data_IF_019126695035
#
_entry.id   IF_019126695035
#
_cell.length_a   1.000
_cell.length_b   1.000
_cell.length_c   1.000
_cell.angle_alpha   90.00
_cell.angle_beta   90.00
_cell.angle_gamma   90.00
#
_symmetry.space_group_name_H-M   'P 1'
#
loop_
_entity.id
_entity.type
_entity.pdbx_description
1 polymer ?
#
# COMPACT_ATOMS: atom_id res chain seq x y z
N UNK A 1 23.84 8.10 13.10
CA UNK A 1 22.68 8.31 13.78
C UNK A 1 22.01 7.17 13.68
N UNK A 2 22.07 6.33 14.49
CA UNK A 2 20.79 5.47 14.43
C UNK A 2 19.53 5.82 15.01
N UNK A 3 18.90 6.04 13.75
CA UNK A 3 17.40 5.92 14.00
C UNK A 3 16.87 5.14 14.84
N UNK A 4 16.25 5.44 16.46
CA UNK A 4 15.78 4.16 17.05
C UNK A 4 14.50 3.55 16.19
N UNK A 5 14.61 2.39 15.67
CA UNK A 5 13.23 1.56 15.63
C UNK A 5 12.68 1.53 16.11
N UNK A 6 11.11 2.58 16.34
CA UNK A 6 10.28 2.65 16.92
C UNK A 6 9.83 1.05 16.93
N UNK A 7 9.58 -0.03 18.03
CA UNK A 7 8.95 -0.93 17.48
C UNK A 7 7.37 -0.50 17.03
N UNK A 8 6.95 -0.74 16.40
CA UNK A 8 5.50 -0.68 15.84
C UNK A 8 4.51 -1.82 16.47
N UNK A 9 3.64 -0.96 17.12
CA UNK A 9 2.56 -1.75 17.93
C UNK A 9 2.19 -2.94 17.07
N UNK A 10 2.03 -4.14 17.60
CA UNK A 10 1.53 -5.25 16.82
C UNK A 10 0.02 -4.53 16.58
N UNK A 11 -0.81 -4.61 17.28
CA UNK A 11 -2.18 -3.58 17.54
C UNK A 11 -2.18 -2.99 16.49
N UNK A 12 -1.60 -2.07 16.07
CA UNK A 12 -1.41 -0.68 15.20
C UNK A 12 -1.18 -1.33 13.61
N UNK A 13 -0.52 -2.74 13.44
CA UNK A 13 -0.18 -3.36 12.52
C UNK A 13 -1.31 -4.16 11.90
N UNK A 14 -1.50 -4.85 12.87
CA UNK A 14 -3.00 -5.83 12.22
C UNK A 14 -4.29 -4.87 11.88
N UNK A 15 -4.45 -3.92 13.14
CA UNK A 15 -5.75 -2.68 12.28
C UNK A 15 -5.05 -2.44 10.80
N UNK A 16 -4.17 -1.95 10.56
CA UNK A 16 -3.51 -1.05 9.35
C UNK A 16 -4.01 -2.26 8.17
N UNK A 17 -3.46 -3.20 8.27
CA UNK A 17 -3.35 -4.69 7.42
C UNK A 17 -4.86 -4.82 7.21
N UNK A 18 -6.12 -5.06 8.30
CA UNK A 18 -7.09 -5.13 7.84
C UNK A 18 -7.80 -3.97 6.88
N UNK A 19 -7.32 -2.97 7.34
CA UNK A 19 -7.95 -1.64 6.53
C UNK A 19 -7.46 -1.90 4.47
N UNK A 20 -6.31 -2.06 4.62
CA UNK A 20 -5.64 -2.86 3.55
C UNK A 20 -6.34 -3.83 2.60
N UNK A 21 -6.70 -4.97 3.48
CA UNK A 21 -7.19 -5.87 2.92
C UNK A 21 -8.55 -5.42 2.60
N UNK A 22 -9.43 -4.49 3.43
CA UNK A 22 -10.33 -4.31 3.12
C UNK A 22 -11.07 -3.55 2.10
N UNK A 23 -10.19 -2.02 1.87
CA UNK A 23 -9.79 -1.62 0.86
C UNK A 23 -9.41 -2.70 -0.87
N UNK A 24 -8.73 -3.45 -0.62
CA UNK A 24 -8.50 -4.21 -2.00
C UNK A 24 -9.76 -4.85 -2.06
N UNK A 25 -10.64 -5.75 -1.38
CA UNK A 25 -11.54 -6.55 -1.39
C UNK A 25 -13.23 -5.58 -1.31
N UNK A 26 -13.02 -4.51 -1.52
CA UNK A 26 -14.05 -3.79 -1.61
C UNK A 26 -14.40 -3.16 -3.30
N UNK A 27 -12.62 -2.74 -3.86
CA UNK A 27 -12.72 -2.72 -4.89
C UNK A 27 -11.97 -4.11 -6.07
N UNK A 28 -12.16 -4.90 -5.57
CA UNK A 28 -11.73 -6.06 -6.15
C UNK A 28 -9.77 -6.08 -6.63
N UNK A 29 -9.20 -5.74 -5.40
CA UNK A 29 -7.95 -4.92 -6.54
C UNK A 29 -6.54 -6.02 -5.94
N UNK A 30 -5.62 -6.05 -6.29
CA UNK A 30 -4.55 -7.66 -5.72
C UNK A 30 -3.80 -6.38 -5.23
N UNK A 31 -3.55 -6.76 -3.59
CA UNK A 31 -2.28 -6.32 -2.89
C UNK A 31 -0.70 -6.56 -3.62
N UNK A 32 0.39 -6.06 -3.78
CA UNK A 32 1.25 -6.41 -3.99
C UNK A 32 1.48 -7.49 -3.95
N UNK A 33 1.93 -8.63 -4.50
CA UNK A 33 2.19 -9.60 -4.30
C UNK A 33 3.74 -9.83 -3.20
N UNK A 34 4.42 -9.42 -3.52
CA UNK A 34 5.44 -9.64 -2.89
C UNK A 34 5.95 -7.98 -1.72
N UNK A 35 6.07 -8.61 -0.83
CA UNK A 35 6.94 -7.67 -0.03
C UNK A 35 5.79 -6.40 0.60
N UNK A 36 4.22 -7.11 1.00
CA UNK A 36 3.41 -6.46 1.02
C UNK A 36 3.51 -6.02 2.72
N UNK A 37 4.89 -6.33 3.56
CA UNK A 37 5.17 -5.93 4.85
C UNK A 37 5.90 -4.69 4.75
N UNK A 38 6.93 -4.61 3.75
CA UNK A 38 7.55 -3.58 3.40
C UNK A 38 6.71 -2.00 3.44
N UNK A 39 5.46 -2.36 2.53
CA UNK A 39 4.47 -1.03 2.13
C UNK A 39 4.34 -0.60 3.60
N UNK A 40 3.25 -1.79 4.86
CA UNK A 40 2.35 -1.55 5.73
C UNK A 40 3.61 -0.88 6.54
N UNK A 41 5.01 -1.49 6.93
CA UNK A 41 5.73 -0.84 8.00
C UNK A 41 6.07 0.91 7.46
N UNK A 42 6.59 0.57 6.13
CA UNK A 42 6.80 1.94 5.37
C UNK A 42 5.73 3.19 5.59
N UNK A 43 4.35 2.36 5.43
CA UNK A 43 3.13 3.59 6.14
C UNK A 43 3.40 3.98 7.19
N UNK A 44 3.43 3.04 8.22
CA UNK A 44 3.31 2.70 9.84
C UNK A 44 4.62 4.08 10.02
N UNK A 45 5.78 3.67 9.72
CA UNK A 45 6.50 4.40 9.83
C UNK A 45 6.40 6.29 9.57
N UNK A 46 6.22 5.99 8.66
CA UNK A 46 5.56 7.73 7.99
C UNK A 46 5.01 8.44 8.17
N UNK A 47 3.78 7.15 8.54
CA UNK A 47 2.44 8.20 8.79
C UNK A 47 1.61 9.26 7.80
N UNK A 48 1.98 8.40 6.78
CA UNK A 48 1.76 8.78 4.88
C UNK A 48 2.18 8.06 3.64
N UNK A 49 1.74 8.12 2.84
CA UNK A 49 1.85 7.28 1.65
C UNK A 49 3.55 7.95 1.29
N UNK A 50 4.48 6.69 1.28
CA UNK A 50 5.87 6.45 1.43
C UNK A 50 6.22 7.19 0.18
N UNK A 51 5.06 7.35 -1.05
CA UNK A 51 5.77 7.46 -2.20
C UNK A 51 5.07 9.18 -2.65
N UNK A 52 4.25 9.94 -1.41
CA UNK A 52 3.74 11.20 -1.59
C UNK A 52 3.12 12.05 -0.02
N UNK A 53 3.86 12.25 0.27
CA UNK A 53 3.75 12.93 1.88
C UNK A 53 2.49 13.71 1.64
N UNK A 54 1.98 14.18 1.06
CA UNK A 54 1.08 15.36 0.99
C UNK A 54 -0.54 14.31 1.45
N UNK A 55 -0.21 12.61 1.12
CA UNK A 55 -1.26 11.85 1.05
C UNK A 55 -0.76 11.03 2.78
N UNK A 56 -2.01 12.01 3.40
CA UNK A 56 -1.85 11.31 4.71
C UNK A 56 -2.59 10.47 5.51
N UNK A 57 -3.02 9.85 4.30
CA UNK A 57 -4.33 8.32 4.30
C UNK A 57 -4.05 7.18 3.81
N UNK A 58 -3.91 6.49 4.29
CA UNK A 58 -3.59 5.23 3.13
C UNK A 58 -4.67 3.96 3.80
N UNK A 59 -5.77 3.42 3.30
CA UNK A 59 -5.62 3.65 1.32
C UNK A 59 -6.74 5.30 1.16
N UNK A 60 -6.17 5.89 0.35
CA UNK A 60 -6.95 7.23 -0.13
C UNK A 60 -7.40 6.91 -1.39
N UNK A 61 -8.58 7.75 -1.68
CA UNK A 61 -9.45 8.00 -2.86
C UNK A 61 -8.67 8.42 -3.84
N UNK A 62 -7.74 8.62 -3.84
CA UNK A 62 -6.49 8.83 -4.90
C UNK A 62 -5.92 7.28 -4.99
N UNK A 63 -5.69 6.72 -4.65
CA UNK A 63 -5.58 5.25 -5.04
C UNK A 63 -6.31 4.32 -5.27
N UNK A 64 -7.25 4.37 -5.42
CA UNK A 64 -8.73 3.84 -6.11
C UNK A 64 -9.04 4.10 -7.77
N UNK A 65 -8.84 5.50 -8.06
CA UNK A 65 -8.83 6.17 -9.01
C UNK A 65 -7.53 6.16 -9.77
N UNK A 66 -6.37 6.21 -9.36
CA UNK A 66 -5.15 5.58 -9.52
C UNK A 66 -5.04 4.10 -10.69
N UNK A 67 -5.56 3.08 -9.15
CA UNK A 67 -5.62 1.76 -9.66
C UNK A 67 -6.65 1.51 -11.19
N UNK A 68 -8.19 2.02 -11.11
CA UNK A 68 -8.51 1.62 -12.19
C UNK A 68 -8.00 2.46 -13.14
N UNK A 69 -7.52 3.52 -13.34
CA UNK A 69 -6.64 4.44 -14.65
C UNK A 69 -5.58 4.27 -14.90
N UNK A 70 -4.59 3.60 -14.44
CA UNK A 70 -2.94 3.67 -13.97
C UNK A 70 -3.10 2.19 -14.14
N UNK A 71 -3.72 0.75 -13.65
CA UNK A 71 -3.42 -0.19 -13.35
C UNK A 71 -2.63 -0.34 -11.79
N UNK A 72 -2.16 0.57 -10.97
CA UNK A 72 -1.76 0.54 -9.82
C UNK A 72 -1.67 1.87 -9.13
N UNK A 73 -1.60 1.79 -7.76
CA UNK A 73 -1.53 3.21 -6.80
C UNK A 73 -0.21 3.70 -7.05
N UNK A 74 0.08 5.09 -6.88
CA UNK A 74 1.47 5.67 -7.15
C UNK A 74 2.33 4.92 -6.01
N UNK A 75 2.18 4.06 -5.27
CA UNK A 75 3.33 3.80 -4.55
C UNK A 75 3.47 2.25 -4.80
N UNK A 76 2.52 1.57 -5.96
CA UNK A 76 2.20 0.33 -6.22
C UNK A 76 1.94 -0.91 -5.41
N UNK A 77 1.41 -0.07 -4.03
CA UNK A 77 0.20 -1.10 -3.71
C UNK A 77 -0.18 -1.54 -3.75
N UNK A 78 -1.34 -1.33 -4.24
CA UNK A 78 -2.72 -2.17 -4.70
C UNK A 78 -2.23 -1.98 -6.47
N UNK A 79 -3.09 -3.04 -6.70
CA UNK A 79 -2.78 -3.41 -8.67
C UNK A 79 -4.45 -3.63 -8.55
N UNK A 80 -4.32 -3.25 -10.26
CA UNK A 80 -5.80 -3.72 -10.82
C UNK A 80 -6.27 -5.06 -10.73
N UNK A 81 -4.96 -5.71 -11.52
CA UNK A 81 -5.24 -7.40 -11.90
C UNK A 81 -3.49 -7.86 -10.93
N UNK A 82 -3.49 -9.10 -11.34
CA UNK A 82 -2.54 -10.00 -11.35
C UNK A 82 -1.36 -9.26 -12.86
N UNK A 83 -2.52 -9.44 -13.45
CA UNK A 83 -1.69 -9.12 -14.90
C UNK A 83 -0.97 -8.01 -15.14
N UNK A 84 -2.09 -6.98 -14.48
CA UNK A 84 -1.24 -5.33 -14.66
C UNK A 84 0.10 -5.62 -14.13
N UNK A 85 0.18 -6.07 -12.57
CA UNK A 85 1.51 -6.34 -11.42
C UNK A 85 2.94 -7.08 -12.71
N UNK A 86 2.30 -8.22 -13.31
CA UNK A 86 3.60 -9.37 -14.37
C UNK A 86 4.25 -8.08 -15.28
N UNK A 87 2.77 -7.67 -15.83
CA UNK A 87 3.27 -7.07 -17.06
C UNK A 87 4.46 -5.67 -16.53
N UNK A 88 4.23 -5.32 -15.64
CA UNK A 88 4.91 -4.12 -15.47
C UNK A 88 6.30 -4.56 -14.89
N UNK A 89 6.30 -5.37 -13.96
CA UNK A 89 7.48 -5.93 -12.96
C UNK A 89 8.65 -6.93 -13.73
N UNK A 90 8.05 -7.29 -15.39
CA UNK A 90 8.70 -8.60 -15.93
C UNK A 90 8.62 -7.93 -17.21
N UNK A 91 8.42 -6.49 -17.77
CA UNK A 91 9.17 -6.28 -18.72
C UNK A 91 10.18 -5.40 -18.73
#
# INVERSE_FOLDING_TARGET
MSAKKTKIPTKTRIAKEREFCAFAQEYKFVIHPKGFDYYLESFLEAGCCPCDPDRKNCPCGKAAIEVVRDGHCLCRLFWRSYQDFVTMMFK
#
